data_IF_910137112507
#
_entry.id   IF_910137112507
#
_cell.length_a   1.000
_cell.length_b   1.000
_cell.length_c   1.000
_cell.angle_alpha   90.00
_cell.angle_beta   90.00
_cell.angle_gamma   90.00
#
_symmetry.space_group_name_H-M   'P 1'
#
loop_
_entity.id
_entity.type
_entity.pdbx_description
1 polymer ?
#
# COMPACT_ATOMS: atom_id res chain seq x y z
N UNK A 1 -3.16 18.98 -22.80
CA UNK A 1 -2.06 19.51 -21.85
C UNK A 1 -1.53 18.66 -21.70
N UNK A 2 0.13 18.32 -21.42
CA UNK A 2 0.56 17.17 -20.66
C UNK A 2 0.58 18.01 -19.17
N UNK A 3 -0.23 17.91 -18.79
CA UNK A 3 0.39 17.93 -16.73
C UNK A 3 1.82 17.46 -16.72
N UNK A 4 2.73 18.79 -16.11
CA UNK A 4 4.13 18.59 -15.98
C UNK A 4 4.15 17.52 -14.66
N UNK A 5 4.78 16.29 -15.01
CA UNK A 5 5.35 15.91 -14.13
C UNK A 5 5.53 16.31 -12.74
N UNK A 6 4.85 16.51 -11.37
CA UNK A 6 4.56 16.68 -10.19
C UNK A 6 6.48 15.76 -9.95
N UNK A 7 7.67 16.35 -9.98
CA UNK A 7 8.60 16.07 -8.96
C UNK A 7 8.37 16.67 -7.85
N UNK A 8 8.15 15.91 -6.96
CA UNK A 8 8.78 16.26 -5.29
C UNK A 8 9.05 15.06 -4.36
N UNK A 9 9.97 15.90 -3.20
CA UNK A 9 10.39 14.98 -2.59
C UNK A 9 9.72 14.04 -1.51
N UNK A 10 10.08 12.81 -1.41
CA UNK A 10 9.05 11.76 -1.18
C UNK A 10 9.29 12.31 0.37
N UNK A 11 7.93 12.13 1.54
CA UNK A 11 8.49 12.17 2.78
C UNK A 11 9.12 11.04 3.39
N UNK A 12 9.04 9.85 3.40
CA UNK A 12 9.32 8.67 3.51
C UNK A 12 10.58 8.35 3.29
N UNK A 13 11.13 8.35 1.90
CA UNK A 13 12.54 8.02 1.66
C UNK A 13 13.38 9.00 1.65
N UNK A 14 13.28 10.32 1.53
CA UNK A 14 13.36 11.40 1.15
C UNK A 14 14.23 11.64 -0.13
N UNK A 15 13.87 11.07 -1.41
CA UNK A 15 14.29 10.53 -2.30
C UNK A 15 13.27 11.31 -3.41
N UNK A 16 14.11 11.87 -4.52
CA UNK A 16 13.07 13.24 -5.47
C UNK A 16 12.81 12.27 -6.37
N UNK A 17 11.42 12.46 -6.43
CA UNK A 17 10.90 11.24 -7.87
C UNK A 17 9.52 11.33 -7.92
N UNK A 18 8.68 11.39 -8.87
CA UNK A 18 7.63 11.76 -8.99
C UNK A 18 6.23 11.61 -8.41
N UNK A 19 5.82 12.30 -7.16
CA UNK A 19 4.92 11.54 -6.12
C UNK A 19 3.37 12.00 -6.72
N UNK A 20 2.70 11.15 -7.19
CA UNK A 20 1.54 11.35 -7.51
C UNK A 20 0.52 11.53 -6.76
N UNK A 21 0.48 10.61 -5.69
CA UNK A 21 -0.22 10.33 -4.35
C UNK A 21 0.68 11.23 -3.09
N UNK A 22 -0.81 11.27 -2.18
CA UNK A 22 -0.26 11.97 -1.22
C UNK A 22 -1.31 10.75 0.11
N UNK A 23 -0.59 10.97 1.44
CA UNK A 23 -0.79 10.05 2.67
C UNK A 23 -1.21 11.14 3.61
N UNK A 24 -2.52 10.70 4.49
CA UNK A 24 -2.85 11.63 5.88
C UNK A 24 -2.69 10.65 7.12
N UNK A 25 -1.96 11.05 8.27
CA UNK A 25 -1.76 10.29 8.75
C UNK A 25 -2.82 10.78 10.27
N UNK A 26 -3.77 9.98 10.87
CA UNK A 26 -5.46 10.47 11.36
C UNK A 26 -5.93 10.65 11.19
N UNK A 27 -6.14 12.01 11.70
CA UNK A 27 -7.05 13.43 11.93
C UNK A 27 -6.22 14.73 11.24
N UNK A 28 -4.93 14.32 11.34
CA UNK A 28 -3.87 15.30 10.93
C UNK A 28 -4.28 16.18 9.47
N UNK A 29 -4.47 17.53 9.91
CA UNK A 29 -4.49 18.31 8.91
C UNK A 29 -3.41 18.19 7.36
N UNK A 30 -2.26 17.32 7.77
CA UNK A 30 -1.47 17.34 6.94
C UNK A 30 -1.32 16.60 6.20
N UNK A 31 -0.63 16.57 5.04
CA UNK A 31 -0.66 15.48 3.55
C UNK A 31 0.60 15.52 3.28
N UNK A 32 1.67 14.73 3.33
CA UNK A 32 2.39 14.00 2.78
C UNK A 32 2.75 13.09 1.53
N UNK A 33 3.06 13.75 0.32
CA UNK A 33 3.65 12.98 -0.58
C UNK A 33 4.46 12.00 -0.80
N UNK A 34 4.10 10.92 -1.36
CA UNK A 34 4.60 9.66 -1.27
C UNK A 34 5.07 8.90 -3.06
N UNK A 35 6.53 8.91 -2.53
CA UNK A 35 6.61 7.74 -4.16
C UNK A 35 5.80 6.85 -4.51
N UNK A 36 5.79 6.06 -5.46
CA UNK A 36 5.22 5.15 -5.87
C UNK A 36 5.50 3.65 -5.38
N UNK A 37 6.54 3.97 -5.23
CA UNK A 37 7.38 2.65 -4.10
C UNK A 37 6.79 2.38 -2.81
N UNK A 38 7.52 4.06 -1.66
CA UNK A 38 6.37 4.22 -0.89
C UNK A 38 5.31 3.91 -0.29
N UNK A 39 4.81 4.05 -1.08
CA UNK A 39 2.96 4.00 -1.60
C UNK A 39 2.60 2.39 -1.59
N UNK A 40 3.21 1.82 -2.62
CA UNK A 40 3.14 0.48 -2.58
C UNK A 40 3.74 -0.77 -1.49
N UNK A 41 4.60 -0.20 -0.82
CA UNK A 41 5.03 -1.09 0.50
C UNK A 41 4.00 -0.65 1.85
N UNK A 42 3.50 0.96 1.43
CA UNK A 42 2.13 1.21 2.92
C UNK A 42 0.76 0.57 2.32
N UNK A 43 0.42 0.19 1.49
CA UNK A 43 -0.71 -0.14 0.51
C UNK A 43 -0.78 -1.99 0.68
N UNK A 44 0.69 -2.44 0.56
CA UNK A 44 0.66 -4.12 0.81
C UNK A 44 0.70 -4.28 2.52
N UNK A 45 1.32 -3.40 3.31
CA UNK A 45 0.70 -3.33 4.47
C UNK A 45 -0.78 -3.11 4.98
N UNK A 46 -1.28 -2.45 4.31
CA UNK A 46 -2.97 -2.08 4.79
C UNK A 46 -3.74 -2.61 4.16
N UNK A 47 -3.29 -3.56 3.28
CA UNK A 47 -4.48 -4.61 2.74
C UNK A 47 -4.45 -6.02 3.52
N UNK A 48 -2.81 -6.09 3.68
CA UNK A 48 -2.91 -7.12 4.89
C UNK A 48 -4.06 -7.28 6.22
N UNK A 49 -3.52 -5.91 7.11
CA UNK A 49 -4.02 -5.79 8.07
C UNK A 49 -5.63 -5.55 7.81
N UNK A 50 -6.16 -5.04 6.69
CA UNK A 50 -7.70 -4.32 6.55
C UNK A 50 -8.04 -6.45 6.52
N UNK A 51 -7.39 -7.47 5.75
CA UNK A 51 -7.84 -8.61 5.72
C UNK A 51 -8.07 -9.41 6.52
N UNK A 52 -7.27 -9.59 7.24
CA UNK A 52 -7.10 -9.92 8.70
C UNK A 52 -7.75 -9.59 9.69
N UNK A 53 -8.09 -8.42 9.76
CA UNK A 53 -9.68 -7.60 10.27
C UNK A 53 -10.84 -7.96 9.81
N UNK A 54 -10.56 -8.19 8.99
CA UNK A 54 -12.36 -8.59 8.13
C UNK A 54 -12.84 -10.34 8.62
N UNK A 55 -11.43 -10.92 8.49
CA UNK A 55 -11.42 -12.56 9.31
C UNK A 55 -11.88 -12.55 10.75
N UNK A 56 -10.82 -11.75 11.64
CA UNK A 56 -11.31 -11.08 13.11
C UNK A 56 -12.57 -11.22 13.18
N UNK A 57 -13.61 -10.29 12.67
CA UNK A 57 -15.03 -9.63 12.78
C UNK A 57 -15.83 -10.51 11.88
N UNK A 58 -15.35 -11.85 11.22
CA UNK A 58 -16.44 -12.46 10.48
C UNK A 58 -16.75 -11.68 9.32
N UNK A 59 -16.56 -10.91 8.54
CA UNK A 59 -16.86 -10.34 7.51
C UNK A 59 -16.70 -11.21 6.35
N UNK A 60 -15.37 -12.27 6.55
CA UNK A 60 -15.40 -13.61 5.31
C UNK A 60 -16.58 -14.01 5.11
N UNK A 61 -17.53 -14.01 4.85
CA UNK A 61 -18.81 -15.31 4.66
C UNK A 61 -18.31 -16.30 3.67
N UNK A 62 -17.92 -16.26 2.55
CA UNK A 62 -17.78 -17.31 1.22
C UNK A 62 -16.98 -17.84 0.83
N UNK A 63 -15.76 -16.89 1.68
CA UNK A 63 -14.58 -18.26 1.36
C UNK A 63 -14.28 -19.12 2.52
N UNK A 64 -14.24 -20.10 2.18
CA UNK A 64 -13.33 -21.30 2.81
C UNK A 64 -12.02 -21.18 3.35
N UNK A 65 -11.60 -21.71 4.56
CA UNK A 65 -10.13 -21.87 5.07
C UNK A 65 -9.01 -21.93 4.18
N UNK A 66 -8.89 -22.79 2.98
CA UNK A 66 -7.69 -22.77 2.43
C UNK A 66 -8.56 -21.89 1.24
N UNK A 67 -9.08 -20.76 0.79
CA UNK A 67 -8.93 -19.45 0.38
C UNK A 67 -8.58 -18.31 1.12
N UNK A 68 -8.99 -18.51 2.53
CA UNK A 68 -8.43 -17.51 3.51
C UNK A 68 -6.89 -17.32 3.57
N UNK A 69 -6.66 -18.86 3.22
CA UNK A 69 -4.83 -18.74 3.85
C UNK A 69 -4.28 -18.57 2.99
N UNK A 70 -5.08 -19.02 1.45
CA UNK A 70 -4.28 -18.54 0.17
C UNK A 70 -4.09 -17.04 -0.07
N UNK A 71 -5.10 -16.41 0.15
CA UNK A 71 -5.46 -15.03 0.10
C UNK A 71 -4.48 -14.22 1.39
N UNK A 72 -4.41 -14.91 2.39
CA UNK A 72 -3.43 -14.19 3.62
C UNK A 72 -1.57 -14.77 2.82
N UNK A 73 -1.27 -15.93 2.46
CA UNK A 73 0.05 -16.15 1.52
C UNK A 73 0.16 -15.17 0.41
N UNK A 74 -1.08 -14.51 -0.52
CA UNK A 74 -0.78 -13.70 -1.18
C UNK A 74 -0.77 -12.13 -0.91
N UNK A 75 -1.47 -11.86 0.39
CA UNK A 75 -0.57 -10.77 0.78
C UNK A 75 0.64 -10.51 1.45
N UNK A 76 1.22 -11.55 1.78
CA UNK A 76 2.41 -11.85 2.56
C UNK A 76 3.40 -11.88 1.19
N UNK A 77 3.25 -12.75 0.37
CA UNK A 77 3.69 -12.11 -0.91
C UNK A 77 4.19 -10.82 -1.32
N UNK A 78 2.80 -10.12 -1.75
CA UNK A 78 3.55 -8.39 -1.91
C UNK A 78 4.05 -7.29 -0.99
N UNK A 79 4.19 -8.10 0.35
CA UNK A 79 4.76 -7.72 1.46
C UNK A 79 6.22 -7.45 1.03
N UNK A 80 6.50 -8.98 1.01
CA UNK A 80 7.76 -10.13 0.81
C UNK A 80 8.29 -9.07 -0.23
N UNK A 81 7.41 -9.05 -2.09
CA UNK A 81 8.24 -7.84 -2.61
C UNK A 81 8.46 -6.70 -2.29
N UNK A 82 7.64 -6.15 -1.81
CA UNK A 82 7.74 -4.59 -1.46
C UNK A 82 9.07 -4.46 -0.36
N UNK A 83 9.30 -5.79 0.38
CA UNK A 83 10.30 -5.25 1.27
C UNK A 83 11.72 -5.24 0.34
N UNK A 84 11.83 -6.26 -0.84
CA UNK A 84 13.43 -6.50 -1.59
C UNK A 84 13.02 -5.42 -2.58
N UNK A 85 12.26 -4.16 -2.74
CA UNK A 85 12.02 -3.11 -3.16
C UNK A 85 11.64 -3.02 -4.85
N UNK A 86 10.70 -4.44 -5.55
CA UNK A 86 9.85 -4.46 -5.78
C UNK A 86 8.27 -4.20 -5.84
N UNK A 87 8.08 -3.36 -7.00
CA UNK A 87 6.75 -2.66 -6.59
C UNK A 87 6.14 -2.50 -8.10
N UNK A 88 4.94 -2.58 -8.08
CA UNK A 88 3.80 -2.53 -9.26
C UNK A 88 3.72 -0.92 -8.95
N UNK A 89 3.71 0.22 -10.32
CA UNK A 89 3.66 1.45 -10.50
C UNK A 89 2.23 1.86 -10.51
N UNK A 90 1.39 0.64 -11.49
CA UNK A 90 -0.06 1.11 -11.34
C UNK A 90 -1.14 0.26 -10.51
N UNK A 91 -1.07 0.79 -9.43
CA UNK A 91 -2.37 0.22 -8.93
C UNK A 91 -2.93 1.44 -8.07
#
# INVERSE_FOLDING_TARGET
GRRAEIVKKCALSGQTKTCKHRIKLGDSSSYYYVSPFCRYRIMSVCNFFTYIRYIQQGLVKQQDVEQMFWEVMHLRKEMSFAKLGFYKEEL
#
